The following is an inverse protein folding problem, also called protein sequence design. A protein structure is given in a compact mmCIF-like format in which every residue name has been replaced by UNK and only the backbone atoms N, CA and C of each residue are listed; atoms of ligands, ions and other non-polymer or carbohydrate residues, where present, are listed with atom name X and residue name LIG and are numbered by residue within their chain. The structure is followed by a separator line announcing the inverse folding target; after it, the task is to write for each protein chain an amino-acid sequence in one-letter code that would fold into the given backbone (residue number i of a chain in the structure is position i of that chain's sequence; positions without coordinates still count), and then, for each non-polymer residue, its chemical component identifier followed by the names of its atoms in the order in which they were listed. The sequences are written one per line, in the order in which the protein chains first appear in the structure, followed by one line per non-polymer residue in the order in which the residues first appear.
data_IF_701437781134
#
_entry.id   IF_701437781134
#
_cell.length_a   1.000
_cell.length_b   1.000
_cell.length_c   1.000
_cell.angle_alpha   90.00
_cell.angle_beta   90.00
_cell.angle_gamma   90.00
#
_symmetry.space_group_name_H-M   'P 1'
#
loop_
_entity.id
_entity.type
_entity.pdbx_description
1 polymer ?
#
# COMPACT_ATOMS: atom_id res chain seq x y z
N UNK A 1 -14.17 -0.55 12.17
CA UNK A 1 -13.29 -0.84 13.04
C UNK A 1 -13.94 0.39 14.38
N UNK A 2 -13.86 1.67 14.06
CA UNK A 2 -14.62 2.60 14.16
C UNK A 2 -16.38 2.62 13.72
N UNK A 3 -17.33 2.52 14.58
CA UNK A 3 -18.84 2.68 14.11
C UNK A 3 -19.56 4.00 13.96
N UNK A 4 -20.47 4.11 13.45
CA UNK A 4 -21.71 5.16 13.39
C UNK A 4 -21.85 5.78 14.49
N UNK A 5 -22.36 4.31 15.52
CA UNK A 5 -22.67 4.49 16.72
C UNK A 5 -21.49 5.64 17.72
N UNK A 6 -20.16 5.24 17.29
CA UNK A 6 -19.18 5.49 17.76
C UNK A 6 -18.71 7.07 17.67
N UNK A 7 -19.34 7.55 16.06
CA UNK A 7 -18.89 8.41 15.63
C UNK A 7 -19.89 9.60 16.14
N UNK A 8 -21.53 8.83 16.38
CA UNK A 8 -22.63 9.89 16.73
C UNK A 8 -22.08 10.19 18.60
N UNK A 9 -21.12 9.59 18.66
CA UNK A 9 -20.97 9.87 20.41
C UNK A 9 -20.06 11.08 20.71
N UNK A 10 -19.05 11.39 19.67
CA UNK A 10 -18.06 12.26 20.07
C UNK A 10 -18.31 13.78 19.32
N UNK A 11 -17.68 14.83 19.67
CA UNK A 11 -17.95 15.95 19.87
C UNK A 11 -17.52 16.34 18.43
N UNK A 12 -19.14 17.28 18.13
CA UNK A 12 -18.57 17.91 17.36
C UNK A 12 -17.84 19.58 16.62
N UNK A 13 -17.12 18.76 16.00
CA UNK A 13 -16.04 19.56 15.26
C UNK A 13 -14.57 18.43 15.25
N UNK A 14 -15.18 17.47 15.75
CA UNK A 14 -14.01 16.43 15.90
C UNK A 14 -13.67 16.06 14.62
N UNK A 15 -12.01 15.45 14.57
CA UNK A 15 -11.97 15.39 12.70
C UNK A 15 -10.97 13.58 12.67
N UNK A 16 -11.54 12.59 11.85
CA UNK A 16 -11.17 11.09 11.75
C UNK A 16 -9.89 11.55 10.53
N UNK A 17 -9.03 10.69 10.38
CA UNK A 17 -8.31 10.99 9.54
C UNK A 17 -8.32 8.77 9.34
N UNK A 18 -8.96 8.54 8.41
CA UNK A 18 -9.18 6.80 8.13
C UNK A 18 -7.92 6.44 6.86
N UNK A 19 -7.05 6.20 7.35
CA UNK A 19 -5.75 6.26 6.31
C UNK A 19 -6.16 4.77 5.28
N UNK A 20 -6.88 3.81 6.42
CA UNK A 20 -7.20 2.90 5.24
C UNK A 20 -8.64 2.87 4.58
N UNK A 21 -8.92 4.11 4.32
CA UNK A 21 -10.07 4.47 3.45
C UNK A 21 -10.01 3.43 2.19
N UNK A 22 -8.69 3.70 1.21
CA UNK A 22 -9.07 2.79 -0.14
C UNK A 22 -8.73 1.45 0.05
N UNK A 23 -8.68 0.39 1.21
CA UNK A 23 -8.53 -0.72 1.31
C UNK A 23 -9.78 -1.32 2.10
N UNK A 24 -10.72 -1.00 2.19
CA UNK A 24 -12.12 -1.27 2.77
C UNK A 24 -12.25 -0.25 4.51
N UNK A 25 -11.41 0.89 4.41
CA UNK A 25 -11.95 1.88 5.45
C UNK A 25 -11.90 0.88 7.36
N UNK A 26 -11.37 2.12 7.79
CA UNK A 26 -11.58 1.49 9.25
C UNK A 26 -12.97 1.97 9.49
N UNK A 27 -12.93 3.37 9.62
CA UNK A 27 -14.31 3.66 10.07
C UNK A 27 -15.41 3.65 8.93
N UNK A 28 -16.54 3.62 9.42
CA UNK A 28 -17.99 3.94 9.57
C UNK A 28 -17.91 5.31 8.35
N UNK A 29 -19.01 5.48 7.58
CA UNK A 29 -18.83 6.32 6.73
C UNK A 29 -17.87 6.78 5.84
N UNK A 30 -16.69 6.13 6.21
CA UNK A 30 -15.62 6.62 5.37
C UNK A 30 -15.67 6.67 3.75
N UNK A 31 -15.35 7.58 3.01
CA UNK A 31 -15.29 7.58 1.54
C UNK A 31 -13.84 7.85 0.43
N UNK A 32 -13.55 6.59 0.17
CA UNK A 32 -12.20 6.79 -0.26
C UNK A 32 -12.27 7.97 -1.40
N UNK A 33 -10.88 8.96 -1.06
CA UNK A 33 -10.83 9.50 -1.83
C UNK A 33 -11.36 11.15 -1.31
N UNK A 34 -12.22 10.88 -0.33
CA UNK A 34 -13.47 12.09 0.12
C UNK A 34 -13.30 12.92 1.13
N UNK A 35 -13.17 13.88 1.55
CA UNK A 35 -13.44 14.13 3.35
C UNK A 35 -15.30 14.55 2.91
N UNK A 36 -15.46 13.89 4.28
CA UNK A 36 -17.18 13.69 4.48
C UNK A 36 -17.29 14.12 5.94
N UNK A 37 -18.40 14.85 6.21
CA UNK A 37 -18.87 14.73 7.52
C UNK A 37 -20.52 14.25 7.84
N UNK A 38 -19.82 13.69 9.09
CA UNK A 38 -21.55 12.70 9.64
C UNK A 38 -21.40 13.46 11.09
N UNK A 39 -22.52 13.56 11.42
CA UNK A 39 -22.92 14.23 12.65
C UNK A 39 -21.82 15.41 13.27
N UNK A 40 -22.02 15.99 12.45
CA UNK A 40 -20.62 17.09 12.83
C UNK A 40 -19.27 16.99 12.78
N UNK A 41 -18.61 15.18 12.83
CA UNK A 41 -17.47 15.22 13.13
C UNK A 41 -16.80 14.64 11.04
N UNK A 42 -15.88 15.14 10.99
CA UNK A 42 -15.22 15.48 9.56
C UNK A 42 -14.46 13.77 10.09
N UNK A 43 -14.74 13.33 8.51
CA UNK A 43 -13.84 12.07 8.17
C UNK A 43 -13.39 12.40 7.01
N UNK A 44 -11.52 12.26 7.12
CA UNK A 44 -10.94 12.64 6.09
C UNK A 44 -10.65 10.91 5.39
N UNK A 45 -11.01 10.67 4.46
CA UNK A 45 -10.44 9.00 3.51
C UNK A 45 -9.77 9.18 1.98
N UNK A 46 -9.44 10.98 1.97
CA UNK A 46 -8.92 11.53 0.99
C UNK A 46 -8.09 10.41 0.17
N UNK A 47 -6.99 9.31 0.97
CA UNK A 47 -6.30 8.60 0.52
C UNK A 47 -5.17 9.30 -0.17
N UNK A 48 -4.49 8.07 -0.94
CA UNK A 48 -3.27 8.05 -1.49
C UNK A 48 -2.19 9.52 -1.10
N UNK A 49 -1.76 9.10 0.38
CA UNK A 49 -1.20 9.79 1.24
C UNK A 49 0.42 10.31 0.70
N UNK A 50 0.85 8.76 0.17
CA UNK A 50 2.43 9.68 -0.60
C UNK A 50 2.20 10.43 -1.20
N UNK A 51 1.24 10.89 -2.36
CA UNK A 51 1.38 11.83 -3.70
C UNK A 51 1.21 13.22 -2.42
N UNK A 52 0.70 13.59 -1.33
CA UNK A 52 0.91 14.61 -0.35
C UNK A 52 2.12 14.83 0.31
N UNK A 53 3.10 14.02 0.00
CA UNK A 53 4.70 14.69 0.40
C UNK A 53 5.45 13.68 -0.71
N UNK A 54 4.97 13.94 -2.04
CA UNK A 54 5.70 13.41 -3.18
C UNK A 54 6.83 13.58 -3.16
N UNK A 55 8.07 14.42 -2.88
CA UNK A 55 9.37 14.68 -3.10
C UNK A 55 9.93 13.71 -1.95
N UNK A 56 9.25 13.74 -0.67
CA UNK A 56 9.85 12.98 0.10
C UNK A 56 9.96 11.19 0.01
N UNK A 57 8.52 10.52 -0.80
CA UNK A 57 7.84 9.83 -0.75
C UNK A 57 8.10 8.77 -2.16
N UNK A 58 9.07 9.91 -3.56
CA UNK A 58 9.75 9.29 -3.97
C UNK A 58 11.00 8.97 -4.07
N UNK A 59 11.44 10.02 -2.64
CA UNK A 59 12.83 9.61 -2.45
C UNK A 59 13.12 8.32 -2.00
N UNK A 60 12.31 7.86 -0.48
CA UNK A 60 12.02 6.61 -0.04
C UNK A 60 11.99 5.72 -1.10
N UNK A 61 10.75 5.97 -1.91
CA UNK A 61 10.56 4.71 -2.99
C UNK A 61 12.01 4.48 -3.77
N UNK A 62 12.57 5.43 -4.45
CA UNK A 62 13.83 5.40 -5.22
C UNK A 62 14.81 4.65 -4.52
N UNK A 63 14.90 5.12 -3.14
CA UNK A 63 16.04 4.21 -2.44
C UNK A 63 15.67 2.49 -1.92
N UNK A 64 14.30 2.41 -2.09
CA UNK A 64 14.21 0.94 -1.83
C UNK A 64 14.50 0.04 -2.76
N UNK A 65 14.10 0.93 -4.41
CA UNK A 65 14.14 0.40 -5.34
C UNK A 65 15.64 -0.50 -6.29
N UNK A 66 16.63 1.48 -5.56
CA UNK A 66 18.20 1.06 -5.57
C UNK A 66 18.58 -0.23 -4.62
N UNK A 67 18.02 -0.59 -3.74
CA UNK A 67 18.57 -1.63 -2.62
C UNK A 67 18.06 -2.72 -3.20
N UNK A 68 17.15 -2.98 -3.69
CA UNK A 68 16.55 -4.15 -4.23
C UNK A 68 17.63 -4.28 -5.43
N UNK A 69 17.77 -3.40 -6.32
CA UNK A 69 18.59 -3.84 -7.88
C UNK A 69 19.88 -4.49 -6.98
N UNK A 70 20.59 -3.39 -6.49
CA UNK A 70 21.86 -4.14 -5.59
C UNK A 70 22.27 -4.92 -4.87
N UNK A 71 21.26 -5.66 -4.50
CA UNK A 71 20.99 -7.26 -4.12
C UNK A 71 21.48 -8.35 -5.11
N UNK A 72 20.84 -8.01 -5.91
CA UNK A 72 20.68 -8.87 -7.21
C UNK A 72 21.66 -8.59 -8.39
N UNK A 73 22.29 -7.84 -8.20
CA UNK A 73 23.15 -6.77 -9.34
C UNK A 73 24.81 -7.28 -9.34
N UNK A 74 25.11 -8.38 -10.24
CA UNK A 74 26.45 -8.87 -9.97
C UNK A 74 27.67 -7.46 -11.08
N UNK A 75 28.72 -7.12 -10.19
CA UNK A 75 29.48 -6.14 -10.85
C UNK A 75 30.59 -6.73 -11.68
N UNK A 76 31.25 -7.62 -11.61
CA UNK A 76 31.82 -8.36 -12.22
C UNK A 76 31.61 -9.15 -13.66
N UNK A 77 29.69 -9.92 -13.11
CA UNK A 77 29.78 -10.22 -14.81
C UNK A 77 28.81 -9.17 -15.07
N UNK A 78 28.30 -8.00 -14.79
CA UNK A 78 27.39 -6.77 -15.21
C UNK A 78 26.26 -7.52 -16.04
N UNK A 79 25.91 -8.34 -15.01
CA UNK A 79 24.56 -9.11 -14.83
C UNK A 79 23.53 -8.98 -13.62
N UNK A 80 22.07 -8.94 -13.69
CA UNK A 80 21.53 -9.05 -12.90
C UNK A 80 21.50 -11.06 -11.76
N UNK A 81 21.87 -11.53 -11.17
CA UNK A 81 21.98 -12.54 -10.84
C UNK A 81 20.82 -13.29 -10.21
N UNK A 82 19.90 -13.49 -10.57
CA UNK A 82 18.32 -13.49 -10.59
C UNK A 82 18.64 -15.43 -9.67
N UNK A 83 18.53 -15.76 -8.37
CA UNK A 83 17.83 -17.33 -7.99
C UNK A 83 16.53 -17.32 -7.52
N UNK A 84 15.47 -17.80 -8.68
CA UNK A 84 14.80 -18.56 -8.14
C UNK A 84 14.11 -19.04 -6.90
N UNK A 85 15.31 -19.43 -6.26
CA UNK A 85 15.02 -20.36 -4.99
C UNK A 85 15.16 -19.28 -3.57
N UNK A 86 15.67 -18.25 -3.81
CA UNK A 86 15.80 -17.08 -3.21
C UNK A 86 14.37 -16.60 -2.31
N UNK A 87 14.43 -16.68 -0.97
CA UNK A 87 12.98 -16.39 -0.62
C UNK A 87 12.59 -14.97 -1.08
N UNK A 88 13.23 -13.84 -1.26
CA UNK A 88 13.17 -12.38 -1.54
C UNK A 88 12.51 -12.66 -2.88
N UNK A 89 12.90 -13.44 -3.81
CA UNK A 89 12.35 -13.38 -5.18
C UNK A 89 11.44 -13.95 -5.33
N UNK A 90 11.18 -15.29 -4.35
CA UNK A 90 9.88 -15.80 -4.06
C UNK A 90 8.86 -14.69 -3.70
N UNK A 91 9.07 -14.02 -3.15
CA UNK A 91 7.78 -12.98 -2.15
C UNK A 91 7.71 -12.18 -3.62
N UNK A 92 8.71 -11.37 -4.53
CA UNK A 92 8.39 -10.37 -4.92
C UNK A 92 8.01 -10.98 -6.87
N UNK A 93 8.42 -12.22 -7.39
CA UNK A 93 8.31 -12.68 -8.76
C UNK A 93 6.94 -13.02 -8.97
N UNK A 94 6.14 -11.89 -9.50
CA UNK A 94 4.94 -12.96 -10.35
C UNK A 94 4.79 -13.78 -11.09
N UNK A 95 5.35 -13.49 -12.41
CA UNK A 95 5.81 -14.21 -13.60
C UNK A 95 7.64 -13.89 -14.14
N UNK A 96 7.61 -15.58 -14.29
CA UNK A 96 8.77 -15.56 -15.11
C UNK A 96 9.08 -16.54 -16.60
N UNK A 97 8.99 -15.96 -18.03
CA UNK A 97 9.08 -16.78 -19.31
C UNK A 97 7.65 -16.85 -19.29
N UNK A 98 6.65 -16.52 -19.43
CA UNK A 98 5.52 -16.65 -19.85
C UNK A 98 4.49 -17.46 -18.69
N UNK A 99 4.83 -17.96 -17.66
CA UNK A 99 3.99 -18.43 -16.79
C UNK A 99 4.13 -17.72 -15.39
N UNK A 100 2.85 -17.67 -14.88
CA UNK A 100 2.13 -17.47 -13.16
C UNK A 100 3.78 -18.25 -11.78
N UNK A 101 4.46 -17.82 -11.34
CA UNK A 101 5.15 -18.28 -10.56
C UNK A 101 5.28 -17.93 -9.34
N UNK A 102 4.10 -17.26 -8.52
CA UNK A 102 4.08 -17.35 -7.23
C UNK A 102 2.85 -17.49 -6.80
N UNK A 103 3.04 -18.35 -5.96
CA UNK A 103 2.45 -19.45 -5.80
C UNK A 103 0.51 -18.74 -4.67
N UNK A 104 0.57 -17.63 -4.23
CA UNK A 104 -0.28 -17.06 -3.88
C UNK A 104 -1.61 -16.35 -5.50
N UNK A 105 -0.62 -15.65 -6.19
CA UNK A 105 -1.39 -15.37 -7.35
C UNK A 105 -1.87 -16.58 -8.07
N UNK A 106 -1.07 -17.61 -8.41
CA UNK A 106 -1.63 -18.98 -9.18
C UNK A 106 -3.15 -19.08 -8.19
N UNK A 107 -3.26 -19.40 -6.86
CA UNK A 107 -4.25 -19.62 -6.21
C UNK A 107 -5.19 -19.05 -5.85
N UNK A 108 -5.38 -17.85 -6.71
CA UNK A 108 -6.25 -16.99 -6.58
C UNK A 108 -7.37 -17.05 -7.88
N UNK A 109 -6.69 -17.34 -8.89
CA UNK A 109 -7.66 -18.32 -9.90
C UNK A 109 -8.07 -19.86 -9.74
N UNK A 110 -8.21 -20.26 -8.65
CA UNK A 110 -8.60 -21.42 -8.41
C UNK A 110 -9.80 -21.27 -7.50
#
# INVERSE_FOLDING_TARGET
LVTGDMIDQMEPGSVIVDMAAESGGNVEGSVPGETVEVNGVKIIGDGNWPNLLAHDSSRMYSSNLSNFIEEFWNADLKNMVLDFEDEILQGCVITHQGEIVNETIKNLNK
#
